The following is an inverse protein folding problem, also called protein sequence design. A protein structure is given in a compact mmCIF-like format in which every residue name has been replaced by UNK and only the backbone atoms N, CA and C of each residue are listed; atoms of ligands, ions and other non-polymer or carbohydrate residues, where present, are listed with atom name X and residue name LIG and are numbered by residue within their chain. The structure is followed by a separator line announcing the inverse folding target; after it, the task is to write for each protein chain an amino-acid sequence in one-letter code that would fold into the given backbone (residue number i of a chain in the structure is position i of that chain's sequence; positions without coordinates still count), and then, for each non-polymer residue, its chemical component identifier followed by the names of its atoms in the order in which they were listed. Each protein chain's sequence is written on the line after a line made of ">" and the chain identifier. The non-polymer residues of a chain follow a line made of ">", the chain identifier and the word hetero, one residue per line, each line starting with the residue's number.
data_IF_934569275627
#
_entry.id   IF_934569275627
#
_cell.length_a   1.000
_cell.length_b   1.000
_cell.length_c   1.000
_cell.angle_alpha   90.00
_cell.angle_beta   90.00
_cell.angle_gamma   90.00
#
_symmetry.space_group_name_H-M   'P 1'
#
loop_
_entity.id
_entity.type
_entity.pdbx_description
1 polymer ?
#
# COMPACT_ATOMS: atom_id res chain seq x y z
N UNK A 1 -29.47 18.51 36.37
CA UNK A 1 -28.23 19.29 35.65
C UNK A 1 -27.36 17.66 35.24
N UNK A 2 -27.50 16.92 33.64
CA UNK A 2 -26.40 15.68 33.70
C UNK A 2 -25.23 16.58 32.79
N UNK A 3 -23.89 16.60 33.57
CA UNK A 3 -22.64 16.91 32.95
C UNK A 3 -22.43 15.95 32.04
N UNK A 4 -22.62 16.37 30.57
CA UNK A 4 -22.25 15.39 30.01
C UNK A 4 -20.43 15.11 29.97
N UNK A 5 -20.09 14.28 30.05
CA UNK A 5 -18.57 13.83 29.75
C UNK A 5 -18.06 13.28 28.51
N UNK A 6 -17.54 14.62 27.48
CA UNK A 6 -16.95 13.97 26.08
C UNK A 6 -15.94 13.39 26.99
N UNK A 7 -16.01 11.99 25.74
CA UNK A 7 -14.57 11.07 26.00
C UNK A 7 -13.73 12.06 25.70
N UNK A 8 -12.52 12.10 26.19
CA UNK A 8 -11.06 12.87 26.03
C UNK A 8 -10.28 13.05 24.84
N UNK A 9 -10.47 14.03 23.97
CA UNK A 9 -9.79 14.13 22.69
C UNK A 9 -7.89 13.67 23.07
N UNK A 10 -7.57 13.90 24.45
CA UNK A 10 -6.71 13.78 25.10
C UNK A 10 -5.63 12.17 24.81
N UNK A 11 -6.08 11.37 24.87
CA UNK A 11 -5.71 10.02 24.85
C UNK A 11 -5.27 9.55 22.92
N UNK A 12 -5.70 10.41 22.35
CA UNK A 12 -5.62 9.82 20.76
C UNK A 12 -4.37 11.37 20.35
N UNK A 13 -4.62 12.41 21.30
CA UNK A 13 -3.30 13.64 21.08
C UNK A 13 -2.03 13.40 21.34
N UNK A 14 -2.58 12.04 22.87
CA UNK A 14 -1.28 11.55 23.59
C UNK A 14 -0.73 10.78 22.63
N UNK A 15 -1.87 10.22 21.89
CA UNK A 15 -1.12 8.43 21.65
C UNK A 15 -0.18 9.17 20.06
N UNK A 16 -0.66 10.14 19.36
CA UNK A 16 -0.13 11.38 18.05
C UNK A 16 0.79 11.32 18.57
N UNK A 17 1.21 12.29 19.43
CA UNK A 17 2.64 12.97 20.09
C UNK A 17 3.37 11.97 20.56
N UNK A 18 3.30 10.62 20.84
CA UNK A 18 4.18 9.79 20.98
C UNK A 18 4.64 9.09 20.40
N UNK A 19 3.69 8.44 19.14
CA UNK A 19 3.97 8.02 17.51
C UNK A 19 4.73 8.86 16.86
N UNK A 20 4.70 10.59 17.16
CA UNK A 20 5.49 11.70 16.94
C UNK A 20 7.00 11.46 17.31
N UNK A 21 7.01 11.50 18.30
CA UNK A 21 8.31 11.38 18.85
C UNK A 21 9.05 10.20 18.47
N UNK A 22 8.35 9.04 18.57
CA UNK A 22 9.23 7.66 18.30
C UNK A 22 9.80 8.20 16.81
N UNK A 23 8.91 8.03 15.85
CA UNK A 23 9.10 8.51 14.65
C UNK A 23 10.32 9.33 14.50
N UNK A 24 10.17 10.15 15.10
CA UNK A 24 11.10 11.54 15.64
C UNK A 24 12.59 11.07 15.79
N UNK A 25 12.57 10.05 16.72
CA UNK A 25 13.95 9.42 17.20
C UNK A 25 14.37 8.64 15.94
N UNK A 26 13.35 7.32 15.66
CA UNK A 26 13.47 6.77 14.05
C UNK A 26 14.44 7.54 13.29
N UNK A 27 13.62 8.92 13.08
CA UNK A 27 14.51 9.41 11.80
C UNK A 27 15.74 9.91 12.18
N UNK A 28 16.04 10.35 13.42
CA UNK A 28 17.31 10.89 13.58
C UNK A 28 18.45 9.51 13.62
N UNK A 29 17.84 8.35 14.18
CA UNK A 29 18.93 7.14 14.11
C UNK A 29 19.36 6.78 12.60
N UNK A 30 18.50 7.64 11.53
CA UNK A 30 18.96 7.19 10.19
C UNK A 30 20.28 7.48 9.30
N UNK A 31 20.67 7.14 8.61
CA UNK A 31 22.06 7.19 7.61
C UNK A 31 21.49 8.55 6.60
N UNK A 32 22.19 8.95 5.87
CA UNK A 32 21.74 9.79 4.49
C UNK A 32 21.07 8.76 3.32
N UNK A 33 20.73 6.74 3.89
CA UNK A 33 20.80 6.28 3.18
C UNK A 33 18.96 5.90 3.62
N UNK A 34 18.94 6.36 4.70
CA UNK A 34 17.56 6.40 5.50
C UNK A 34 17.64 5.00 6.10
N UNK A 35 18.99 4.03 5.86
CA UNK A 35 19.03 3.09 6.75
C UNK A 35 19.28 3.27 8.31
N UNK A 36 18.28 2.41 9.54
CA UNK A 36 18.99 2.30 10.79
C UNK A 36 19.98 1.77 10.69
N UNK A 37 20.68 1.65 12.20
CA UNK A 37 22.00 0.69 12.40
C UNK A 37 22.32 -0.71 11.63
N UNK A 38 20.84 -1.54 11.96
CA UNK A 38 20.48 -2.74 11.70
C UNK A 38 20.37 -3.15 10.29
N UNK A 39 19.88 -1.47 10.02
CA UNK A 39 19.66 -1.56 8.39
C UNK A 39 20.87 -1.33 7.24
N UNK A 40 21.92 -0.58 8.08
CA UNK A 40 22.73 -0.23 7.38
C UNK A 40 24.44 -1.74 7.52
N UNK A 41 23.88 -2.48 9.07
CA UNK A 41 24.99 -3.68 8.82
C UNK A 41 23.73 -4.95 7.83
N UNK A 42 23.08 -5.17 7.51
CA UNK A 42 22.11 -5.81 6.36
C UNK A 42 22.73 -4.92 5.31
N UNK A 43 22.44 -3.95 4.77
CA UNK A 43 23.00 -3.31 3.38
C UNK A 43 24.59 -3.96 3.42
N UNK A 44 25.25 -3.48 4.21
CA UNK A 44 27.27 -3.95 4.29
C UNK A 44 27.39 -5.52 4.20
N UNK A 45 26.63 -6.50 4.45
CA UNK A 45 26.70 -7.77 4.08
C UNK A 45 26.33 -7.96 2.79
N UNK A 46 25.24 -7.53 2.43
CA UNK A 46 24.61 -7.49 1.25
C UNK A 46 25.30 -7.10 0.04
N UNK A 47 26.18 -5.80 0.29
CA UNK A 47 26.75 -5.11 -0.76
C UNK A 47 28.75 -5.98 -0.67
N UNK A 48 28.85 -6.40 0.38
CA UNK A 48 30.32 -7.19 0.27
C UNK A 48 29.72 -8.50 -0.68
N UNK A 49 28.34 -9.40 -0.15
CA UNK A 49 28.17 -10.70 -0.92
C UNK A 49 28.21 -10.46 -2.29
N UNK A 50 27.47 -9.34 -2.64
CA UNK A 50 27.05 -9.74 -4.19
C UNK A 50 27.99 -8.49 -5.18
N UNK A 51 28.84 -7.94 -4.41
CA UNK A 51 29.58 -6.70 -5.25
C UNK A 51 28.60 -5.06 -5.70
N UNK A 52 27.79 -4.91 -4.58
CA UNK A 52 27.07 -4.17 -4.70
C UNK A 52 27.92 -2.42 -4.73
N UNK A 53 26.92 -1.37 -5.05
CA UNK A 53 26.96 0.19 -4.98
C UNK A 53 25.88 0.74 -5.17
N UNK A 54 25.70 1.55 -3.84
CA UNK A 54 24.55 2.49 -4.15
C UNK A 54 25.17 3.71 -5.28
N UNK A 55 23.78 4.50 -5.88
CA UNK A 55 23.84 5.21 -6.75
C UNK A 55 22.12 5.79 -6.46
N UNK A 56 22.44 6.59 -5.76
CA UNK A 56 21.07 7.38 -5.54
C UNK A 56 19.79 6.44 -5.20
N UNK A 57 19.09 6.30 -6.02
CA UNK A 57 17.59 5.68 -5.58
C UNK A 57 18.19 4.47 -5.90
N UNK A 58 19.11 4.04 -6.85
CA UNK A 58 19.49 2.27 -7.13
C UNK A 58 20.32 1.71 -6.20
N UNK A 59 20.98 0.56 -6.61
CA UNK A 59 21.61 -0.33 -5.93
C UNK A 59 21.86 -1.36 -7.08
N UNK A 60 23.84 -0.91 -7.59
CA UNK A 60 24.01 -1.57 -8.64
C UNK A 60 25.23 -2.69 -8.75
N UNK A 61 25.13 -4.24 -9.39
CA UNK A 61 26.58 -4.51 -9.01
C UNK A 61 27.81 -3.64 -10.20
N UNK A 62 28.96 -3.79 -9.31
CA UNK A 62 30.21 -3.40 -9.90
C UNK A 62 30.59 -4.28 -11.47
N UNK A 63 29.99 -5.58 -11.60
CA UNK A 63 30.02 -6.19 -12.90
C UNK A 63 29.86 -5.26 -14.00
N UNK A 64 30.14 -5.62 -15.11
CA UNK A 64 29.81 -4.67 -16.61
C UNK A 64 29.02 -4.95 -17.77
N UNK A 65 28.81 -6.66 -17.86
CA UNK A 65 27.81 -7.52 -18.58
C UNK A 65 26.52 -7.22 -17.93
N UNK A 66 25.63 -6.70 -18.42
CA UNK A 66 23.95 -6.77 -18.10
C UNK A 66 23.20 -7.96 -17.95
N UNK A 67 23.86 -8.93 -18.37
CA UNK A 67 22.56 -10.14 -17.97
C UNK A 67 23.25 -10.93 -16.68
N UNK A 68 24.80 -10.59 -16.07
CA UNK A 68 24.90 -10.63 -15.28
C UNK A 68 24.89 -9.63 -13.93
N UNK A 69 24.63 -8.54 -14.35
CA UNK A 69 24.23 -7.78 -13.31
C UNK A 69 22.58 -7.90 -12.71
N UNK A 70 22.11 -8.51 -13.77
CA UNK A 70 20.96 -8.82 -13.57
C UNK A 70 20.50 -10.15 -12.65
N UNK A 71 21.38 -10.99 -13.08
CA UNK A 71 21.80 -12.06 -12.24
C UNK A 71 21.41 -11.89 -10.79
N UNK A 72 22.78 -11.04 -10.85
CA UNK A 72 23.50 -10.83 -9.02
C UNK A 72 22.28 -10.05 -8.36
N UNK A 73 21.53 -8.56 -8.73
CA UNK A 73 20.55 -8.37 -8.40
C UNK A 73 19.27 -9.42 -8.06
N UNK A 74 19.02 -10.36 -8.65
CA UNK A 74 17.68 -11.40 -8.82
C UNK A 74 18.06 -12.47 -7.56
N UNK A 75 19.77 -12.56 -7.28
CA UNK A 75 20.37 -12.83 -6.55
C UNK A 75 20.19 -12.68 -4.80
N UNK A 76 20.54 -11.60 -4.60
CA UNK A 76 20.50 -10.63 -3.95
C UNK A 76 19.18 -10.12 -3.18
N UNK A 77 18.22 -10.14 -3.96
CA UNK A 77 16.89 -9.74 -3.75
C UNK A 77 16.04 -11.20 -3.37
N UNK A 78 16.21 -12.55 -3.68
CA UNK A 78 16.27 -13.76 -2.77
C UNK A 78 16.91 -13.95 -1.85
N UNK A 79 18.12 -13.78 -1.57
CA UNK A 79 19.06 -13.40 -0.33
C UNK A 79 18.11 -12.63 1.10
N UNK A 80 17.93 -11.03 0.71
CA UNK A 80 17.09 -10.52 1.75
C UNK A 80 15.99 -10.92 1.56
N UNK A 81 15.36 -11.34 0.67
CA UNK A 81 13.23 -11.76 0.91
C UNK A 81 13.61 -13.01 1.48
N UNK A 82 14.08 -13.83 1.87
CA UNK A 82 14.18 -15.00 2.26
C UNK A 82 14.97 -15.66 3.41
N UNK A 83 16.31 -15.03 3.22
CA UNK A 83 17.25 -15.39 4.42
C UNK A 83 17.43 -14.41 5.70
N UNK A 84 17.24 -13.54 5.29
CA UNK A 84 17.00 -12.39 6.08
C UNK A 84 16.25 -11.08 7.18
N UNK A 85 14.56 -11.52 6.04
CA UNK A 85 13.26 -10.85 6.61
C UNK A 85 13.08 -10.79 7.78
N UNK A 86 13.10 -12.17 8.62
CA UNK A 86 12.85 -11.81 9.90
C UNK A 86 13.86 -11.37 11.04
N UNK A 87 14.89 -11.14 10.62
CA UNK A 87 16.26 -10.73 11.75
C UNK A 87 16.09 -8.93 11.49
N UNK A 88 15.23 -8.24 10.61
CA UNK A 88 15.61 -6.87 10.66
C UNK A 88 14.02 -5.99 10.56
N UNK A 89 14.31 -4.55 10.97
CA UNK A 89 13.16 -3.95 10.64
C UNK A 89 12.24 -3.63 9.88
N UNK A 90 10.70 -3.75 9.39
CA UNK A 90 10.09 -3.88 8.23
C UNK A 90 10.49 -2.46 7.62
N UNK A 91 11.23 -1.47 8.19
CA UNK A 91 11.31 -0.37 7.28
C UNK A 91 12.52 -0.23 6.28
N UNK A 92 14.06 -0.79 7.23
CA UNK A 92 14.91 -1.21 6.37
C UNK A 92 15.00 -2.43 5.37
N UNK A 93 14.29 -3.10 5.84
CA UNK A 93 14.40 -4.17 4.26
C UNK A 93 13.57 -3.07 3.27
N UNK A 94 12.64 -2.96 3.79
CA UNK A 94 11.62 -1.95 2.05
C UNK A 94 12.09 -1.07 1.81
N UNK A 95 13.15 -0.54 2.41
CA UNK A 95 14.35 0.59 1.75
C UNK A 95 15.22 -0.28 0.46
N UNK A 96 15.87 -1.53 1.12
CA UNK A 96 16.82 -1.79 0.28
C UNK A 96 16.24 -2.94 -0.47
N UNK A 97 15.42 -3.59 -0.91
CA UNK A 97 14.38 -4.29 -1.30
C UNK A 97 13.90 -3.65 -2.81
N UNK A 98 13.06 -2.18 -2.12
CA UNK A 98 12.96 -1.43 -3.20
C UNK A 98 14.21 -0.81 -4.12
N UNK A 99 15.09 -0.64 -4.18
CA UNK A 99 16.29 0.29 -4.54
C UNK A 99 16.75 -1.04 -5.07
N UNK A 100 17.07 -2.51 -4.72
CA UNK A 100 17.20 -3.33 -5.78
C UNK A 100 16.35 -3.72 -6.64
N UNK A 101 15.13 -3.96 -6.36
CA UNK A 101 14.03 -4.46 -7.47
C UNK A 101 13.95 -3.03 -8.33
N UNK A 102 14.20 -1.44 -8.52
CA UNK A 102 14.40 -0.65 -9.23
C UNK A 102 15.19 -0.85 -9.96
N UNK A 103 16.59 -1.31 -9.65
CA UNK A 103 18.00 -1.32 -10.25
C UNK A 103 17.74 -2.42 -11.50
N UNK A 104 17.12 -3.79 -10.67
CA UNK A 104 16.90 -5.08 -11.90
C UNK A 104 16.13 -4.33 -12.95
N UNK A 105 14.74 -3.79 -12.27
CA UNK A 105 13.96 -3.43 -13.63
C UNK A 105 14.51 -2.29 -14.83
N UNK A 106 15.03 -1.55 -14.27
CA UNK A 106 15.70 -0.94 -15.60
C UNK A 106 16.91 -1.63 -16.06
N UNK A 107 17.58 -2.78 -15.50
CA UNK A 107 18.29 -3.41 -16.51
C UNK A 107 17.13 -4.68 -17.30
N UNK A 108 16.20 -4.93 -16.63
CA UNK A 108 15.32 -5.62 -17.64
C UNK A 108 14.73 -4.94 -19.10
N UNK A 109 14.27 -3.61 -18.47
CA UNK A 109 14.30 -2.98 -19.47
C UNK A 109 15.62 -2.75 -20.92
N UNK A 110 16.15 -2.50 -19.99
CA UNK A 110 17.53 -2.24 -21.27
C UNK A 110 17.65 -3.76 -21.97
N UNK A 111 17.20 -4.85 -21.62
CA UNK A 111 17.35 -6.39 -21.75
C UNK A 111 16.21 -6.40 -22.46
N UNK A 112 15.15 -6.06 -22.47
CA UNK A 112 13.91 -6.16 -23.32
C UNK A 112 13.12 -7.53 -22.70
N UNK A 113 13.40 -7.46 -21.42
CA UNK A 113 12.55 -8.25 -20.32
C UNK A 113 11.66 -8.08 -19.51
N UNK A 114 10.79 -8.65 -18.73
CA UNK A 114 9.81 -8.18 -18.10
C UNK A 114 9.88 -7.44 -16.53
N UNK A 115 9.60 -6.67 -16.33
CA UNK A 115 9.75 -5.93 -14.65
C UNK A 115 9.11 -7.23 -14.29
N UNK A 116 10.50 -7.10 -12.87
CA UNK A 116 10.40 -8.28 -11.82
C UNK A 116 9.56 -7.22 -10.44
N UNK A 117 8.30 -7.85 -10.21
CA UNK A 117 7.65 -7.37 -9.10
C UNK A 117 7.83 -8.61 -7.65
N UNK A 118 8.48 -7.57 -6.85
CA UNK A 118 8.55 -8.04 -5.49
C UNK A 118 7.61 -8.38 -4.93
N UNK A 119 7.03 -9.94 -4.42
CA UNK A 119 6.20 -9.85 -3.32
C UNK A 119 5.93 -8.89 -2.00
N UNK A 120 6.84 -8.19 -1.96
CA UNK A 120 7.33 -7.08 -0.33
C UNK A 120 6.33 -6.38 -0.68
N UNK A 121 6.27 -5.84 -2.56
CA UNK A 121 6.00 -4.59 -3.08
C UNK A 121 4.26 -4.86 -3.30
N UNK A 122 3.79 -6.49 -2.85
CA UNK A 122 2.37 -6.36 -3.09
C UNK A 122 1.30 -6.12 -1.78
N UNK A 123 0.57 -5.09 -2.34
CA UNK A 123 -0.12 -4.31 -1.37
C UNK A 123 -1.61 -5.65 -0.59
N UNK A 124 -1.64 -5.98 0.33
CA UNK A 124 -2.74 -6.56 0.71
C UNK A 124 -4.14 -6.30 0.55
N UNK A 125 -4.78 -7.22 -0.58
CA UNK A 125 -6.08 -6.64 -0.90
C UNK A 125 -6.82 -6.72 0.32
N UNK A 126 -7.85 -5.77 -0.16
CA UNK A 126 -8.92 -5.05 0.54
C UNK A 126 -9.96 -6.64 1.13
N UNK A 127 -9.88 -7.14 2.66
CA UNK A 127 -10.58 -8.06 2.27
C UNK A 127 -11.98 -7.41 2.28
N UNK A 128 -12.63 -8.59 1.39
CA UNK A 128 -14.54 -8.44 1.07
C UNK A 128 -14.59 -9.62 1.84
N UNK A 129 -15.50 -8.89 2.79
CA UNK A 129 -16.58 -9.80 3.39
C UNK A 129 -17.88 -9.98 3.74
N UNK A 130 -18.44 -9.60 1.91
CA UNK A 130 -19.62 -10.12 1.15
C UNK A 130 -19.44 -11.40 0.77
N UNK A 131 -20.35 -11.58 -0.24
CA UNK A 131 -19.92 -12.62 -1.10
C UNK A 131 -19.14 -11.52 -2.71
N UNK A 132 -18.54 -13.29 -3.45
CA UNK A 132 -18.16 -12.52 -4.79
C UNK A 132 -18.82 -11.71 -5.27
N UNK A 133 -20.43 -12.25 -5.48
CA UNK A 133 -21.13 -11.33 -6.55
C UNK A 133 -21.39 -9.97 -6.12
N UNK A 134 -21.75 -9.81 -4.87
CA UNK A 134 -22.29 -8.07 -4.22
C UNK A 134 -20.69 -7.21 -4.45
N UNK A 135 -19.71 -8.07 -4.50
CA UNK A 135 -17.91 -7.49 -4.59
C UNK A 135 -18.61 -6.85 -6.79
N UNK A 136 -18.83 -7.69 -7.36
CA UNK A 136 -18.80 -8.14 -8.68
C UNK A 136 -20.05 -6.29 -8.81
N UNK A 137 -21.03 -6.66 -8.38
CA UNK A 137 -21.76 -6.07 -8.60
C UNK A 137 -21.22 -4.37 -8.02
N UNK A 138 -20.94 -4.39 -7.31
CA UNK A 138 -20.36 -3.10 -6.71
C UNK A 138 -19.41 -2.60 -7.84
N UNK A 139 -18.37 -2.92 -8.00
CA UNK A 139 -18.33 -2.80 -9.49
C UNK A 139 -18.53 -2.28 -10.63
N UNK A 140 -19.54 -3.19 -11.29
CA UNK A 140 -20.38 -2.74 -12.07
C UNK A 140 -20.96 -1.84 -11.97
N UNK A 141 -21.85 -1.41 -10.65
CA UNK A 141 -22.77 -0.28 -10.35
C UNK A 141 -21.97 1.18 -10.61
N UNK A 142 -20.10 1.40 -9.85
CA UNK A 142 -19.47 2.38 -9.73
C UNK A 142 -19.47 2.74 -11.10
N UNK A 143 -18.54 0.98 -12.03
CA UNK A 143 -18.46 1.88 -13.72
C UNK A 143 -20.05 2.55 -14.28
N UNK A 144 -20.67 1.63 -14.19
CA UNK A 144 -22.13 3.08 -14.88
C UNK A 144 -22.45 4.05 -14.48
N UNK A 145 -22.14 4.40 -12.85
CA UNK A 145 -22.21 5.76 -12.81
C UNK A 145 -20.84 6.98 -12.74
N UNK A 146 -19.70 6.39 -13.60
CA UNK A 146 -18.76 7.08 -13.97
C UNK A 146 -17.66 7.02 -12.41
N UNK A 147 -17.55 6.12 -11.54
CA UNK A 147 -16.49 6.39 -10.89
C UNK A 147 -15.05 5.76 -10.89
N UNK A 148 -15.20 4.37 -11.59
CA UNK A 148 -13.95 4.01 -12.59
C UNK A 148 -14.53 3.82 -13.64
N UNK A 149 -12.92 3.45 -14.71
CA UNK A 149 -12.96 3.36 -15.79
C UNK A 149 -13.15 1.76 -16.03
N UNK A 150 -12.54 0.58 -15.31
CA UNK A 150 -12.66 -0.36 -14.98
C UNK A 150 -12.90 -1.26 -14.60
N UNK A 151 -14.23 -2.34 -14.39
CA UNK A 151 -14.81 -2.90 -13.04
C UNK A 151 -13.39 -4.01 -12.74
N UNK A 152 -12.42 -4.67 -14.00
CA UNK A 152 -11.42 -5.78 -13.37
C UNK A 152 -10.48 -5.14 -13.00
N UNK A 153 -9.76 -3.28 -13.03
CA UNK A 153 -8.67 -2.92 -12.20
C UNK A 153 -9.69 -2.84 -11.02
N UNK A 154 -11.30 -2.37 -10.45
CA UNK A 154 -11.64 -2.61 -8.88
C UNK A 154 -11.36 -3.84 -8.52
N UNK A 155 -11.34 -4.88 -9.44
CA UNK A 155 -12.09 -5.92 -8.46
C UNK A 155 -10.49 -6.71 -7.95
N UNK A 156 -9.16 -6.27 -8.70
CA UNK A 156 -7.72 -6.25 -8.50
C UNK A 156 -7.77 -6.66 -7.12
N UNK A 157 -8.04 -5.32 -6.14
CA UNK A 157 -8.04 -4.51 -5.17
C UNK A 157 -8.77 -5.67 -3.97
N UNK A 158 -9.37 -6.61 -4.70
CA UNK A 158 -10.11 -6.83 -3.24
C UNK A 158 -10.01 -8.50 -3.03
N UNK A 159 -10.17 -9.33 -2.40
CA UNK A 159 -10.48 -10.54 -2.05
C UNK A 159 -11.11 -11.41 -0.78
N UNK A 160 -12.17 -12.32 -0.90
CA UNK A 160 -12.43 -12.73 -0.08
C UNK A 160 -11.43 -13.76 0.98
N UNK A 161 -10.08 -13.64 0.12
CA UNK A 161 -9.45 -14.32 0.96
C UNK A 161 -8.33 -13.10 1.66
N UNK A 162 -8.19 -12.82 2.91
CA UNK A 162 -7.64 -11.69 3.85
C UNK A 162 -6.21 -12.14 3.53
N UNK A 163 -5.59 -13.10 3.07
CA UNK A 163 -4.20 -13.02 2.62
C UNK A 163 -3.57 -12.70 1.11
N UNK A 164 -4.64 -12.54 0.69
CA UNK A 164 -4.14 -12.32 -1.29
C UNK A 164 -3.48 -10.96 -1.22
N UNK A 165 -2.40 -10.68 -2.05
CA UNK A 165 -1.96 -9.84 -2.17
C UNK A 165 -2.05 -9.63 -3.98
N UNK A 166 -2.15 -8.19 -4.28
CA UNK A 166 -2.43 -7.48 -5.17
C UNK A 166 -1.02 -6.56 -5.94
N UNK A 167 -0.39 -7.51 -7.07
CA UNK A 167 0.74 -6.18 -7.51
C UNK A 167 0.34 -5.52 -8.60
N UNK A 168 -0.92 -5.10 -9.17
CA UNK A 168 -1.49 -3.99 -9.47
C UNK A 168 -1.25 -2.80 -9.36
N UNK A 169 -1.26 -1.87 -10.16
CA UNK A 169 -1.34 -0.03 -9.62
C UNK A 169 -2.48 0.01 -9.34
N UNK A 170 -2.07 1.47 -8.76
CA UNK A 170 -3.38 1.71 -8.03
C UNK A 170 -4.61 1.83 -9.13
N UNK A 171 -5.84 2.11 -8.66
CA UNK A 171 -7.02 2.19 -9.05
C UNK A 171 -7.54 3.38 -9.22
N UNK A 172 -8.10 3.99 -10.62
CA UNK A 172 -8.18 5.35 -10.65
C UNK A 172 -9.69 5.77 -10.54
N UNK A 173 -9.89 6.72 -9.28
CA UNK A 173 -10.79 7.25 -9.29
C UNK A 173 -11.63 8.58 -9.84
N UNK A 174 -12.61 8.53 -10.70
CA UNK A 174 -12.90 9.40 -11.72
C UNK A 174 -13.80 10.31 -10.67
N UNK A 175 -14.09 10.96 -9.65
CA UNK A 175 -14.85 11.60 -9.01
C UNK A 175 -14.05 12.50 -7.84
N UNK A 176 -14.30 12.99 -6.90
CA UNK A 176 -13.83 13.75 -5.88
C UNK A 176 -12.85 12.77 -4.84
N UNK A 177 -12.19 13.07 -4.06
CA UNK A 177 -11.95 12.24 -2.92
C UNK A 177 -12.70 12.06 -2.07
N UNK A 178 -13.73 13.09 -1.56
CA UNK A 178 -14.85 12.54 -0.12
C UNK A 178 -15.79 11.27 -1.12
N UNK A 179 -16.21 11.71 -2.09
CA UNK A 179 -16.89 11.01 -2.84
C UNK A 179 -16.44 9.24 -2.69
N UNK A 180 -15.22 9.09 -2.60
CA UNK A 180 -14.12 7.46 -2.47
C UNK A 180 -13.92 7.42 -1.16
N UNK A 181 -13.68 8.50 -0.16
CA UNK A 181 -14.01 8.60 1.19
C UNK A 181 -14.62 8.14 2.17
N UNK A 182 -16.15 8.70 1.23
CA UNK A 182 -17.25 8.15 1.60
C UNK A 182 -18.00 6.69 1.54
N UNK A 183 -17.73 6.64 0.29
CA UNK A 183 -18.09 4.76 -0.09
C UNK A 183 -17.11 4.09 0.83
N UNK A 184 -16.05 4.49 0.89
CA UNK A 184 -15.22 2.98 1.84
C UNK A 184 -15.51 3.24 3.24
N UNK A 185 -16.14 4.39 3.73
CA UNK A 185 -16.75 4.30 5.54
C UNK A 185 -17.74 3.55 4.97
N UNK A 186 -18.72 3.51 4.48
CA UNK A 186 -20.02 2.98 4.48
C UNK A 186 -19.97 1.27 4.48
N UNK A 187 -18.73 1.07 3.17
CA UNK A 187 -18.66 0.25 3.00
C UNK A 187 -18.05 -0.76 4.39
N UNK A 188 -16.94 0.03 4.80
CA UNK A 188 -16.77 -0.60 6.49
C UNK A 188 -17.57 -0.41 7.38
N UNK A 189 -18.25 0.62 7.68
CA UNK A 189 -19.54 0.61 8.65
C UNK A 189 -20.70 -0.77 8.29
N UNK A 190 -20.48 -1.09 7.34
CA UNK A 190 -21.89 -2.05 7.11
C UNK A 190 -21.08 -3.31 7.17
N UNK A 191 -19.64 -3.41 7.91
CA UNK A 191 -18.88 -4.73 7.46
C UNK A 191 -18.72 -5.84 5.93
N UNK A 192 -18.49 -5.15 4.97
CA UNK A 192 -18.54 -5.05 3.62
C UNK A 192 -16.54 -5.40 3.48
N UNK A 193 -16.30 -4.66 4.31
CA UNK A 193 -14.37 -4.58 3.84
C UNK A 193 -13.74 -4.42 5.29
N UNK A 194 -12.88 -5.27 5.40
CA UNK A 194 -11.97 -4.97 6.54
C UNK A 194 -11.05 -4.84 5.80
N UNK A 195 -9.54 -4.21 6.33
CA UNK A 195 -8.25 -3.51 5.57
C UNK A 195 -7.08 -4.25 6.68
N UNK A 196 -6.49 -5.05 5.93
CA UNK A 196 -5.73 -6.22 6.17
C UNK A 196 -4.52 -5.58 7.29
N UNK A 197 -4.02 -4.54 7.45
CA UNK A 197 -3.60 -3.26 8.01
C UNK A 197 -4.31 -2.06 8.15
N UNK A 198 -4.89 -1.78 9.58
CA UNK A 198 -5.30 -0.87 9.83
C UNK A 198 -4.50 0.44 10.16
N UNK A 199 -3.46 0.02 10.53
CA UNK A 199 -1.93 0.96 10.50
C UNK A 199 -1.39 1.94 9.34
N UNK A 200 -1.08 0.92 8.16
CA UNK A 200 -0.97 1.65 6.95
C UNK A 200 -2.31 1.32 6.00
N UNK A 201 -3.03 2.86 5.91
CA UNK A 201 -4.41 2.23 5.08
C UNK A 201 -3.74 1.78 3.57
N UNK A 202 -3.71 0.82 3.14
CA UNK A 202 -3.16 0.57 1.78
C UNK A 202 -3.29 1.32 0.67
N UNK A 203 -2.46 1.55 -0.21
CA UNK A 203 -2.57 2.83 -1.10
C UNK A 203 -3.30 1.60 -2.15
N UNK A 204 -4.56 1.72 -2.64
CA UNK A 204 -5.25 0.95 -3.61
C UNK A 204 -5.95 2.09 -4.38
N UNK A 205 -5.61 3.60 -4.05
CA UNK A 205 -6.81 4.08 -4.92
C UNK A 205 -6.13 5.19 -5.30
N UNK A 206 -6.36 6.04 -6.25
CA UNK A 206 -5.59 7.34 -6.50
C UNK A 206 -7.00 8.33 -7.15
N UNK A 207 -6.88 9.28 -6.85
CA UNK A 207 -7.97 10.23 -6.58
C UNK A 207 -6.98 11.62 -7.40
N UNK A 208 -7.36 12.20 -8.47
CA UNK A 208 -6.58 13.52 -9.45
C UNK A 208 -5.01 12.56 -9.81
N UNK A 209 -4.93 11.57 -10.14
CA UNK A 209 -4.03 11.14 -9.98
C UNK A 209 -2.82 10.89 -8.55
N UNK A 210 -3.25 10.90 -7.86
CA UNK A 210 -2.27 11.27 -6.28
C UNK A 210 -2.82 10.18 -5.43
N UNK A 211 -2.12 9.64 -4.55
CA UNK A 211 -2.72 7.99 -3.28
C UNK A 211 -3.23 8.89 -2.52
N UNK A 212 -4.42 8.33 -1.95
CA UNK A 212 -5.80 8.22 -1.01
C UNK A 212 -4.49 8.15 0.09
N UNK A 213 -4.69 9.12 0.50
CA UNK A 213 -3.50 9.17 2.18
C UNK A 213 -4.41 8.08 3.23
N UNK A 214 -5.82 9.01 3.19
CA UNK A 214 -6.50 8.24 4.71
C UNK A 214 -8.08 8.52 4.36
N UNK A 215 -9.03 7.80 5.36
CA UNK A 215 -10.12 7.86 5.00
C UNK A 215 -10.95 9.41 5.40
N UNK A 216 -9.95 10.46 5.88
CA UNK A 216 -10.43 11.60 6.02
C UNK A 216 -10.45 12.21 7.56
N UNK A 217 -11.43 13.19 8.39
CA UNK A 217 -12.59 13.13 9.28
C UNK A 217 -12.59 14.96 8.87
N UNK A 218 -13.76 14.72 9.63
CA UNK A 218 -15.06 16.56 9.10
C UNK A 218 -16.00 16.23 8.99
N UNK A 219 -16.99 17.46 9.23
CA UNK A 219 -18.24 17.21 8.33
C UNK A 219 -18.03 17.62 7.17
N UNK A 220 -18.39 17.15 6.11
CA UNK A 220 -18.42 17.64 4.51
C UNK A 220 -19.38 17.97 4.14
N UNK A 221 -19.86 18.60 3.15
CA UNK A 221 -21.25 18.99 3.03
C UNK A 221 -21.60 17.70 1.64
N UNK A 222 -22.32 16.51 2.60
CA UNK A 222 -22.90 15.52 1.94
C UNK A 222 -23.89 15.51 0.85
N UNK A 223 -24.23 16.97 0.64
CA UNK A 223 -25.65 17.25 -0.23
C UNK A 223 -25.83 16.38 -1.98
N UNK A 224 -24.81 15.66 -1.96
CA UNK A 224 -24.21 15.18 -3.68
C UNK A 224 -23.97 13.37 -3.61
N UNK A 225 -23.90 12.74 -2.43
CA UNK A 225 -23.50 11.38 -2.58
C UNK A 225 -24.82 10.24 -2.79
N UNK A 226 -26.01 11.15 -3.02
CA UNK A 226 -27.35 10.26 -3.58
C UNK A 226 -26.99 8.98 -4.30
N UNK A 227 -25.57 9.30 -4.69
CA UNK A 227 -25.99 7.98 -5.78
C UNK A 227 -25.57 6.99 -5.67
N UNK A 228 -24.15 7.36 -4.51
CA UNK A 228 -23.77 6.39 -3.49
C UNK A 228 -24.24 5.49 -2.47
N UNK A 229 -24.76 6.14 -1.79
CA UNK A 229 -25.73 5.74 -0.73
C UNK A 229 -27.03 4.60 -1.69
N UNK A 230 -27.39 5.06 -3.04
CA UNK A 230 -28.30 4.12 -4.30
C UNK A 230 -27.69 3.10 -4.48
N UNK A 231 -26.41 3.15 -4.26
CA UNK A 231 -25.77 1.85 -5.08
C UNK A 231 -25.29 0.94 -3.36
N UNK A 232 -25.00 1.68 -2.46
CA UNK A 232 -25.16 0.95 -1.09
C UNK A 232 -26.31 -0.17 -1.04
N UNK A 233 -27.23 0.74 -0.95
CA UNK A 233 -28.50 -0.04 -0.70
C UNK A 233 -28.87 -1.16 -1.97
N UNK A 234 -28.12 -0.60 -3.32
CA UNK A 234 -28.73 -1.83 -4.26
C UNK A 234 -27.73 -3.01 -3.53
N UNK A 235 -26.78 -2.68 -3.41
CA UNK A 235 -25.69 -3.73 -3.23
C UNK A 235 -26.40 -4.43 -1.67
N UNK A 236 -26.64 -4.12 -0.66
CA UNK A 236 -27.82 -4.34 0.45
C UNK A 236 -28.87 -5.12 0.05
N UNK A 237 -29.92 -5.04 -0.68
CA UNK A 237 -30.66 -6.15 -1.36
C UNK A 237 -30.18 -7.24 -1.40
N UNK A 238 -28.76 -7.55 -1.88
CA UNK A 238 -28.21 -8.98 -2.14
C UNK A 238 -27.61 -9.71 -1.17
N UNK A 239 -27.85 -9.28 -0.05
CA UNK A 239 -27.71 -10.16 1.18
C UNK A 239 -28.66 -10.73 1.72
N UNK A 240 -29.62 -10.67 1.36
CA UNK A 240 -31.41 -11.25 1.62
C UNK A 240 -31.51 -12.48 0.93
#
# INVERSE_FOLDING_TARGET
>A
MKKNHKPSHSKLDLHADDLSKRLHEEEKNKDEQRLTNDGIDLWYSLRLSHQLEWDENYCFPTESNLEKKAAILSKAINVITFDTRELYETNDFLVIIERLTHALNRLNADLGVLPYTHPAFGISRIHWTGNEDTMRLLAKLLKENNYIEKESEWLMHFSTNALDKVQSGLVGWLKNKYELQYLLRRLQAFDYIKYPDPTNYPRHFLVDGKPLKDLGGGKHDYDKLDTIEAIIVEINKHLI
#
